data_IF_014938826361
#
_entry.id   IF_014938826361
#
_cell.length_a   1.000
_cell.length_b   1.000
_cell.length_c   1.000
_cell.angle_alpha   90.00
_cell.angle_beta   90.00
_cell.angle_gamma   90.00
#
_symmetry.space_group_name_H-M   'P 1'
#
loop_
_entity.id
_entity.type
_entity.pdbx_description
1 polymer ?
#
# COMPACT_ATOMS: atom_id res chain seq x y z
N UNK A 1 -17.93 -21.86 10.45
CA UNK A 1 -17.87 -20.80 11.09
C UNK A 1 -16.07 -20.37 11.75
N UNK A 2 -15.53 -21.06 11.03
CA UNK A 2 -14.24 -21.61 11.15
C UNK A 2 -13.03 -20.81 10.58
N UNK A 3 -13.32 -20.34 9.40
CA UNK A 3 -12.00 -19.66 8.30
C UNK A 3 -11.67 -18.57 9.06
N UNK A 4 -12.33 -17.41 9.75
CA UNK A 4 -11.91 -16.62 10.47
C UNK A 4 -11.12 -16.44 11.66
N UNK A 5 -10.65 -17.78 11.81
CA UNK A 5 -9.78 -17.81 13.12
C UNK A 5 -8.65 -18.62 12.70
N UNK A 6 -8.42 -19.10 11.43
CA UNK A 6 -6.92 -19.59 10.97
C UNK A 6 -6.45 -18.14 10.88
N UNK A 7 -6.78 -17.31 10.14
CA UNK A 7 -5.94 -15.90 9.89
C UNK A 7 -5.20 -15.44 11.27
N UNK A 8 -5.58 -15.49 11.86
CA UNK A 8 -5.37 -15.18 13.36
C UNK A 8 -4.19 -15.47 13.83
N UNK A 9 -4.26 -17.30 13.62
CA UNK A 9 -3.41 -18.21 14.29
C UNK A 9 -1.60 -17.61 14.24
N UNK A 10 -1.49 -17.47 12.52
CA UNK A 10 -0.31 -17.63 11.82
C UNK A 10 0.82 -16.36 12.19
N UNK A 11 0.15 -15.40 12.64
CA UNK A 11 0.70 -13.89 13.12
C UNK A 11 1.47 -14.04 14.03
N UNK A 12 1.36 -15.10 14.82
CA UNK A 12 1.78 -15.17 16.40
C UNK A 12 2.55 -15.85 16.69
N UNK A 13 3.18 -16.67 15.83
CA UNK A 13 4.35 -17.85 16.37
C UNK A 13 5.46 -17.45 15.07
N UNK A 14 6.24 -16.28 15.18
CA UNK A 14 7.76 -15.70 14.93
C UNK A 14 8.60 -15.74 15.88
N UNK A 15 9.48 -16.83 16.13
CA UNK A 15 10.38 -17.28 17.38
C UNK A 15 11.34 -16.09 18.04
N UNK A 16 10.84 -16.21 19.24
CA UNK A 16 11.82 -14.75 19.90
C UNK A 16 13.46 -16.24 19.89
N UNK A 17 14.58 -15.56 19.57
CA UNK A 17 15.52 -16.14 19.72
C UNK A 17 16.68 -15.21 20.62
N UNK A 18 16.58 -15.53 22.23
CA UNK A 18 17.60 -14.43 22.83
C UNK A 18 19.19 -14.29 22.14
N UNK A 19 20.15 -13.35 21.42
CA UNK A 19 20.96 -13.16 21.30
C UNK A 19 21.57 -12.33 22.61
N UNK A 20 21.44 -12.79 23.55
CA UNK A 20 22.76 -12.03 24.68
C UNK A 20 23.96 -12.41 24.29
N UNK A 21 24.83 -11.00 24.39
CA UNK A 21 25.78 -11.00 23.75
C UNK A 21 27.28 -11.74 24.75
N UNK A 22 28.07 -11.70 24.10
CA UNK A 22 29.59 -12.00 24.42
C UNK A 22 30.10 -10.38 25.39
N UNK A 23 30.46 -10.47 26.77
CA UNK A 23 31.68 -10.06 27.41
C UNK A 23 30.93 -9.34 28.44
N UNK A 24 32.48 -10.44 29.63
CA UNK A 24 32.71 -9.13 30.33
C UNK A 24 33.57 -10.22 31.42
N UNK A 25 35.02 -9.87 31.33
CA UNK A 25 35.81 -10.01 31.86
C UNK A 25 36.90 -8.95 31.73
N UNK A 26 37.64 -9.10 32.88
CA UNK A 26 38.53 -7.62 33.22
C UNK A 26 38.17 -6.62 33.53
N UNK A 27 38.33 -6.26 34.97
CA UNK A 27 38.56 -5.41 35.59
C UNK A 27 38.00 -4.65 37.34
N UNK A 28 38.83 -4.98 37.62
CA UNK A 28 39.17 -4.30 38.79
C UNK A 28 39.96 -4.28 39.74
N UNK A 29 41.35 -3.88 39.69
CA UNK A 29 42.22 -3.67 40.83
C UNK A 29 42.68 -2.49 40.43
N UNK A 30 42.52 -1.91 41.92
CA UNK A 30 43.95 -1.47 42.95
C UNK A 30 44.32 0.18 42.93
N UNK A 31 43.27 1.08 43.67
CA UNK A 31 44.37 2.43 44.10
C UNK A 31 45.41 2.66 44.39
N UNK A 32 46.62 3.24 43.44
CA UNK A 32 47.62 3.61 44.46
C UNK A 32 48.46 4.55 43.23
N UNK A 33 48.58 6.21 43.69
CA UNK A 33 49.66 7.02 43.05
C UNK A 33 50.11 6.82 41.63
N UNK A 34 50.50 8.17 40.77
CA UNK A 34 50.97 9.43 41.39
C UNK A 34 50.73 10.37 40.11
N UNK A 35 50.90 11.40 40.40
CA UNK A 35 50.60 12.66 39.63
C UNK A 35 51.53 12.66 38.33
N UNK A 36 51.09 13.46 36.98
CA UNK A 36 51.74 13.88 36.00
C UNK A 36 51.16 13.75 34.48
N UNK A 37 50.79 15.12 34.68
CA UNK A 37 51.21 16.37 33.18
C UNK A 37 49.99 16.07 32.42
N UNK A 38 49.45 17.38 32.04
CA UNK A 38 48.47 17.75 30.91
C UNK A 38 48.77 16.79 29.53
N UNK A 39 47.45 16.62 29.58
CA UNK A 39 47.25 17.85 27.48
C UNK A 39 45.93 17.56 27.32
N UNK A 40 45.22 18.85 26.79
CA UNK A 40 44.13 19.40 26.18
C UNK A 40 43.26 18.21 25.46
N UNK A 41 42.15 18.79 25.77
CA UNK A 41 40.98 18.25 24.58
C UNK A 41 41.05 18.12 23.29
N UNK A 42 41.35 16.84 22.73
CA UNK A 42 40.36 16.73 21.30
C UNK A 42 38.95 16.77 21.15
N UNK A 43 38.44 17.53 21.09
CA UNK A 43 36.79 17.72 20.64
C UNK A 43 36.87 16.44 19.35
N UNK A 44 36.24 15.60 19.58
CA UNK A 44 35.86 14.70 18.62
C UNK A 44 34.87 15.25 17.57
N UNK A 45 34.45 16.32 16.76
CA UNK A 45 33.67 16.73 16.02
C UNK A 45 33.48 15.66 14.93
N UNK A 46 32.66 14.16 15.76
CA UNK A 46 31.68 14.00 14.78
C UNK A 46 30.84 14.35 14.10
N UNK A 47 31.19 14.62 12.84
CA UNK A 47 30.28 15.01 11.83
C UNK A 47 29.03 14.27 11.79
N UNK A 48 27.97 14.34 12.28
CA UNK A 48 27.06 13.64 11.67
C UNK A 48 26.55 14.09 10.38
N UNK A 49 27.17 13.21 9.49
CA UNK A 49 26.85 13.22 8.24
C UNK A 49 25.55 12.78 8.13
N UNK A 50 23.89 13.55 8.40
CA UNK A 50 22.67 13.28 8.10
C UNK A 50 23.51 12.24 6.29
N UNK A 51 22.46 10.93 6.66
CA UNK A 51 22.90 10.08 5.47
C UNK A 51 22.06 10.82 4.56
N UNK A 52 22.81 10.88 3.10
CA UNK A 52 22.79 11.83 1.94
C UNK A 52 21.88 10.63 1.29
N UNK A 53 20.76 11.09 0.88
CA UNK A 53 20.08 9.43 0.04
C UNK A 53 20.68 8.81 -0.67
N UNK A 54 20.98 7.21 -0.86
CA UNK A 54 22.13 6.33 -1.42
C UNK A 54 21.91 6.62 -3.22
N UNK A 55 22.90 6.75 -3.62
CA UNK A 55 23.31 7.20 -4.97
C UNK A 55 22.15 6.30 -5.72
N UNK A 56 21.74 6.70 -6.87
CA UNK A 56 20.29 6.65 -7.99
C UNK A 56 21.15 4.95 -8.36
N UNK A 57 20.16 4.30 -8.53
CA UNK A 57 20.04 2.82 -8.49
C UNK A 57 18.76 2.74 -9.61
N UNK A 58 19.04 1.77 -10.18
CA UNK A 58 18.37 1.31 -11.45
C UNK A 58 16.90 0.51 -10.97
N UNK A 59 15.87 0.73 -11.28
CA UNK A 59 14.64 -0.07 -11.07
C UNK A 59 14.95 -1.27 -11.64
N UNK A 60 14.69 -2.44 -10.65
CA UNK A 60 14.62 -3.71 -10.91
C UNK A 60 13.23 -4.33 -10.40
N UNK A 61 12.04 -3.40 -9.64
CA UNK A 61 10.85 -3.81 -9.62
C UNK A 61 9.75 -4.07 -10.75
N UNK A 62 9.50 -5.06 -10.92
CA UNK A 62 8.81 -5.78 -12.38
C UNK A 62 7.57 -4.98 -12.35
N UNK A 63 7.28 -4.42 -11.43
CA UNK A 63 5.76 -3.55 -11.37
C UNK A 63 5.81 -2.12 -11.75
N UNK A 64 7.00 -1.77 -11.49
CA UNK A 64 7.36 -0.10 -11.91
C UNK A 64 8.69 -0.05 -13.10
N UNK A 65 8.05 -1.22 -13.90
CA UNK A 65 9.31 -0.97 -15.11
C UNK A 65 8.47 -0.09 -16.09
N UNK A 66 8.87 0.43 -17.19
CA UNK A 66 7.86 1.59 -17.71
C UNK A 66 7.01 2.21 -17.17
N UNK A 67 7.38 2.86 -16.27
CA UNK A 67 6.39 3.57 -15.57
C UNK A 67 6.99 5.75 -15.52
N UNK A 68 7.62 5.90 -16.84
CA UNK A 68 8.08 7.16 -17.37
C UNK A 68 9.73 7.23 -16.46
N UNK A 69 10.41 6.82 -15.53
CA UNK A 69 11.40 6.81 -15.07
C UNK A 69 12.15 5.66 -14.99
N UNK A 70 13.15 5.39 -14.82
CA UNK A 70 14.30 3.89 -14.55
C UNK A 70 14.95 4.26 -13.44
N UNK A 71 15.00 5.62 -12.42
CA UNK A 71 16.07 5.53 -11.74
C UNK A 71 15.80 5.76 -10.04
N UNK A 72 15.55 5.12 -9.49
CA UNK A 72 15.39 4.90 -7.65
C UNK A 72 16.94 5.52 -6.93
N UNK A 73 16.01 5.94 -5.32
CA UNK A 73 16.94 5.69 -4.34
C UNK A 73 16.36 5.16 -3.09
N UNK A 74 17.01 4.76 -2.43
CA UNK A 74 16.79 3.93 -0.86
C UNK A 74 17.39 4.57 -0.09
N UNK A 75 17.07 4.78 1.34
CA UNK A 75 15.58 4.25 1.29
C UNK A 75 14.05 4.68 0.89
N UNK A 76 13.47 4.18 0.41
CA UNK A 76 12.02 5.03 -0.22
C UNK A 76 11.19 5.91 1.01
N UNK A 77 10.53 6.19 0.29
CA UNK A 77 9.67 7.32 1.11
C UNK A 77 8.34 6.60 2.41
N UNK A 78 8.45 4.87 2.61
CA UNK A 78 8.02 4.36 3.30
C UNK A 78 9.46 3.36 4.34
N UNK A 79 10.33 3.86 4.05
CA UNK A 79 11.56 3.55 4.76
C UNK A 79 11.95 2.25 4.53
N UNK A 80 11.83 1.16 3.33
CA UNK A 80 12.06 -0.01 2.87
C UNK A 80 13.43 0.79 2.35
N UNK A 81 14.34 -0.38 3.15
CA UNK A 81 15.78 -0.17 2.97
C UNK A 81 16.16 -0.49 1.33
N UNK A 82 15.65 -1.78 1.18
CA UNK A 82 15.84 -2.12 -0.40
C UNK A 82 15.10 -2.42 -1.74
N UNK A 83 15.70 -2.77 -2.41
CA UNK A 83 14.17 -2.73 -3.43
C UNK A 83 13.46 -4.36 -3.49
N UNK A 84 14.44 -4.79 -2.65
CA UNK A 84 13.43 -6.54 -2.44
C UNK A 84 12.38 -6.14 -1.27
N UNK A 85 12.55 -5.70 -0.51
CA UNK A 85 11.13 -5.34 0.68
C UNK A 85 10.55 -4.37 -0.11
N UNK A 86 10.68 -3.43 -0.97
CA UNK A 86 9.72 -2.40 -1.90
C UNK A 86 9.04 -3.75 -2.70
N UNK A 87 9.74 -4.97 -3.28
CA UNK A 87 9.28 -5.91 -4.28
C UNK A 87 8.28 -6.31 -3.59
N UNK A 88 8.44 -7.07 -1.94
CA UNK A 88 7.17 -7.56 -1.39
C UNK A 88 6.20 -7.37 -0.78
N UNK A 89 6.55 -5.63 -0.54
CA UNK A 89 4.99 -4.96 -0.02
C UNK A 89 3.99 -4.61 -1.24
N UNK A 90 5.24 -4.18 -2.66
CA UNK A 90 4.01 -4.11 -4.07
C UNK A 90 3.47 -5.11 -4.34
N UNK A 91 4.27 -6.37 -4.52
CA UNK A 91 3.04 -7.51 -4.65
C UNK A 91 1.83 -7.89 -3.79
N UNK A 92 1.89 -7.29 -2.73
CA UNK A 92 0.34 -7.25 -2.26
C UNK A 92 -0.58 -6.44 -2.46
N UNK A 93 -0.50 -5.12 -3.34
CA UNK A 93 -1.00 -4.32 -3.99
C UNK A 93 -1.73 -5.41 -5.22
N UNK A 94 -1.09 -6.04 -5.81
CA UNK A 94 -1.20 -7.11 -7.46
C UNK A 94 -2.72 -7.05 -7.64
N UNK A 95 -3.49 -7.32 -6.16
CA UNK A 95 -5.07 -8.12 -6.83
C UNK A 95 -5.53 -6.43 -7.38
N UNK A 96 -5.67 -5.41 -6.29
CA UNK A 96 -5.93 -4.04 -6.38
C UNK A 96 -5.70 -3.34 -7.83
N UNK A 97 -4.44 -3.41 -8.42
CA UNK A 97 -3.87 -3.22 -9.55
C UNK A 97 -4.76 -3.78 -10.65
N UNK A 98 -4.93 -5.36 -10.74
CA UNK A 98 -5.56 -6.18 -11.50
C UNK A 98 -7.34 -5.75 -11.71
N UNK A 99 -7.81 -5.70 -10.65
CA UNK A 99 -9.25 -4.79 -10.50
C UNK A 99 -9.12 -3.30 -11.17
N UNK A 100 -8.14 -2.98 -11.23
CA UNK A 100 -7.82 -1.54 -11.86
C UNK A 100 -9.13 -0.30 -11.52
N UNK A 101 -9.27 -0.32 -10.30
CA UNK A 101 -10.04 0.52 -9.69
C UNK A 101 -9.78 2.29 -9.91
N UNK A 102 -8.26 2.43 -10.35
CA UNK A 102 -7.74 3.48 -11.48
C UNK A 102 -6.63 3.56 -11.59
N UNK A 103 -6.41 4.17 -13.13
CA UNK A 103 -5.61 3.80 -13.97
C UNK A 103 -4.19 4.56 -13.81
N UNK A 104 -4.33 5.29 -12.64
CA UNK A 104 -3.18 6.13 -11.89
C UNK A 104 -2.86 5.29 -10.49
N UNK A 105 -3.16 4.40 -9.94
CA UNK A 105 -2.80 3.57 -9.14
C UNK A 105 -1.55 2.87 -9.26
N UNK A 106 -0.83 2.40 -10.40
CA UNK A 106 0.38 1.44 -10.45
C UNK A 106 1.44 2.76 -10.18
N UNK A 107 1.25 3.60 -11.35
CA UNK A 107 2.30 4.75 -10.98
C UNK A 107 2.37 5.43 -9.39
N UNK A 108 0.99 5.43 -8.90
CA UNK A 108 1.38 6.26 -7.46
C UNK A 108 2.20 5.18 -7.10
N UNK A 109 1.73 4.17 -6.58
CA UNK A 109 2.70 3.04 -5.81
C UNK A 109 3.81 2.78 -6.26
N UNK A 110 4.26 3.11 -7.26
CA UNK A 110 5.46 3.33 -7.96
C UNK A 110 6.17 4.75 -7.46
N UNK A 111 5.73 6.04 -7.54
CA UNK A 111 6.99 6.36 -6.94
C UNK A 111 6.19 6.71 -5.49
N UNK A 112 5.68 5.95 -4.69
CA UNK A 112 5.72 5.84 -3.16
C UNK A 112 6.99 5.01 -2.85
N UNK A 113 7.08 3.11 -3.51
CA UNK A 113 8.32 2.53 -3.47
C UNK A 113 9.62 2.66 -4.09
N UNK A 114 9.16 3.18 -5.18
CA UNK A 114 11.03 3.55 -5.81
C UNK A 114 10.39 5.09 -6.40
N UNK A 115 11.04 5.94 -5.78
CA UNK A 115 10.54 7.45 -6.23
C UNK A 115 11.62 7.69 -7.01
N UNK A 116 11.78 8.73 -8.06
CA UNK A 116 12.15 9.10 -8.88
C UNK A 116 13.78 10.29 -8.19
N UNK A 117 14.71 9.34 -8.73
CA UNK A 117 16.00 9.92 -8.19
C UNK A 117 17.08 10.50 -9.64
N UNK A 118 17.49 12.07 -9.11
CA UNK A 118 18.30 12.10 -10.57
C UNK A 118 19.65 13.08 -9.29
N UNK A 119 20.28 12.85 -10.16
CA UNK A 119 21.66 13.79 -9.46
C UNK A 119 21.72 15.08 -8.77
N UNK A 120 20.88 15.82 -9.83
CA UNK A 120 20.70 16.94 -9.79
C UNK A 120 19.62 17.72 -8.32
N UNK A 121 19.05 16.43 -7.96
CA UNK A 121 18.12 16.51 -6.57
C UNK A 121 18.51 15.89 -5.45
N UNK A 122 19.10 16.27 -4.56
CA UNK A 122 19.61 15.06 -3.09
C UNK A 122 17.69 14.49 -3.12
N UNK A 123 16.93 14.93 -2.82
CA UNK A 123 15.89 14.20 -2.04
C UNK A 123 15.14 13.46 -3.41
N UNK A 124 14.76 12.54 -3.46
CA UNK A 124 14.09 11.39 -4.43
C UNK A 124 12.20 12.14 -4.47
N UNK A 125 12.06 11.98 -5.70
CA UNK A 125 10.60 12.65 -6.20
C UNK A 125 9.73 11.66 -6.33
N UNK A 126 8.62 11.95 -4.86
CA UNK A 126 7.79 11.55 -4.85
C UNK A 126 6.41 11.66 -5.23
N UNK A 127 5.08 11.30 -5.17
CA UNK A 127 3.62 11.58 -5.77
C UNK A 127 3.46 13.43 -5.17
N UNK A 128 2.64 13.57 -5.95
CA UNK A 128 1.87 14.90 -5.32
C UNK A 128 0.77 14.48 -3.99
N UNK A 129 0.03 15.02 -3.19
CA UNK A 129 -1.12 14.70 -2.56
C UNK A 129 -2.36 14.59 -3.28
N UNK A 130 -2.49 15.34 -4.79
CA UNK A 130 -3.43 15.20 -5.88
C UNK A 130 -3.63 14.00 -6.26
N UNK A 131 -2.17 13.47 -6.59
CA UNK A 131 -2.53 12.00 -7.50
C UNK A 131 -2.34 11.10 -6.20
N UNK A 132 -1.90 11.30 -4.97
CA UNK A 132 -2.56 10.29 -3.61
C UNK A 132 -3.75 10.00 -3.60
N UNK A 133 -4.51 11.64 -3.66
CA UNK A 133 -6.11 11.52 -3.05
C UNK A 133 -7.26 10.64 -4.58
N UNK A 134 -6.63 11.23 -5.89
CA UNK A 134 -7.53 10.93 -6.89
C UNK A 134 -7.66 9.33 -7.00
N UNK A 135 -5.80 8.59 -6.79
CA UNK A 135 -6.24 6.99 -6.22
C UNK A 135 -6.74 6.58 -5.10
N UNK A 136 -6.26 6.91 -4.29
CA UNK A 136 -7.71 6.77 -2.79
C UNK A 136 -8.97 6.62 -2.90
N UNK A 137 -9.71 8.01 -3.01
CA UNK A 137 -11.11 8.10 -3.57
C UNK A 137 -11.44 6.65 -4.55
N UNK A 138 -11.00 6.32 -5.70
CA UNK A 138 -11.72 5.03 -5.99
C UNK A 138 -10.99 3.99 -5.76
N UNK A 139 -10.15 3.79 -5.11
CA UNK A 139 -9.29 2.68 -4.67
C UNK A 139 -10.00 1.64 -3.10
N UNK A 140 -10.25 2.99 -2.41
CA UNK A 140 -10.32 3.33 -1.08
C UNK A 140 -12.24 1.79 -0.95
N UNK A 141 -12.99 2.20 -1.95
CA UNK A 141 -13.83 2.01 -1.80
C UNK A 141 -14.34 0.08 -2.22
N UNK A 142 -13.00 0.19 -3.06
CA UNK A 142 -12.75 -1.55 -3.54
C UNK A 142 -12.10 -2.29 -2.14
N UNK A 143 -11.28 -1.60 -1.39
CA UNK A 143 -10.65 -1.95 0.10
C UNK A 143 -11.45 -2.39 1.07
N UNK A 144 -12.80 -1.35 1.26
CA UNK A 144 -13.59 -1.33 2.01
C UNK A 144 -14.55 -2.41 2.16
N UNK A 145 -14.49 -2.77 0.40
CA UNK A 145 -15.76 -4.14 0.13
C UNK A 145 -15.16 -4.82 1.04
N UNK A 146 -13.87 -5.65 0.75
CA UNK A 146 -13.34 -6.56 1.30
C UNK A 146 -12.43 -6.34 3.31
N UNK A 147 -13.01 -5.14 3.87
CA UNK A 147 -12.49 -4.92 5.17
C UNK A 147 -11.29 -4.38 5.20
N UNK A 148 -10.91 -3.89 4.34
CA UNK A 148 -9.32 -2.94 4.29
C UNK A 148 -9.63 -1.29 4.69
N UNK A 149 -8.94 -1.11 5.24
CA UNK A 149 -8.70 0.88 4.99
C UNK A 149 -7.82 0.88 4.42
N UNK A 150 -7.49 2.39 4.06
CA UNK A 150 -6.88 3.00 3.60
C UNK A 150 -5.13 2.71 4.32
N UNK A 151 -4.22 2.46 3.84
CA UNK A 151 -3.06 1.87 4.69
C UNK A 151 -2.20 3.06 5.11
N UNK A 152 -1.48 2.91 6.11
CA UNK A 152 -1.09 4.72 7.58
C UNK A 152 0.12 4.72 6.39
N UNK A 153 0.53 3.93 5.57
CA UNK A 153 2.18 4.00 4.78
C UNK A 153 1.81 5.11 3.60
N UNK A 154 0.87 4.90 2.94
CA UNK A 154 -0.06 5.67 1.59
C UNK A 154 -0.75 6.89 2.04
N UNK A 155 -0.59 7.56 3.28
CA UNK A 155 -1.74 8.66 3.82
C UNK A 155 -1.11 9.99 3.00
N UNK A 156 -1.96 9.95 2.18
CA UNK A 156 -1.98 11.65 1.23
C UNK A 156 -1.78 12.98 1.76
N UNK A 157 -1.70 12.84 3.48
CA UNK A 157 -1.10 14.26 3.84
C UNK A 157 0.21 14.07 3.86
N UNK A 158 0.72 13.06 3.81
CA UNK A 158 2.38 13.22 4.43
C UNK A 158 3.02 13.24 3.02
N UNK A 159 2.38 13.90 1.56
CA UNK A 159 2.67 13.88 0.17
C UNK A 159 3.01 15.44 0.09
N UNK A 160 3.22 16.14 -0.65
CA UNK A 160 3.51 17.92 -0.83
C UNK A 160 1.92 17.86 -1.58
N UNK A 161 1.60 19.18 -1.43
CA UNK A 161 0.30 19.32 -1.99
C UNK A 161 0.25 19.68 -3.29
N UNK A 162 1.47 20.37 -4.23
CA UNK A 162 1.64 20.33 -5.19
C UNK A 162 2.93 20.36 -5.53
N UNK A 163 3.31 20.57 -7.28
CA UNK A 163 4.88 20.26 -7.60
C UNK A 163 4.97 21.92 -8.03
N UNK A 164 6.05 22.40 -7.06
CA UNK A 164 6.60 23.82 -7.30
C UNK A 164 8.39 24.13 -6.79
N UNK A 165 8.68 25.05 -6.82
CA UNK A 165 10.25 25.57 -6.87
C UNK A 165 10.81 25.07 -5.26
N UNK A 166 10.21 24.70 -4.50
CA UNK A 166 10.22 24.57 -2.84
C UNK A 166 10.09 22.83 -2.87
N UNK A 167 8.87 22.58 -3.62
CA UNK A 167 8.35 21.07 -3.43
C UNK A 167 8.13 20.22 -4.66
N UNK A 168 9.36 19.48 -5.06
CA UNK A 168 9.25 18.89 -6.41
C UNK A 168 8.42 17.51 -5.81
N UNK A 169 7.59 17.35 -6.98
CA UNK A 169 6.28 16.66 -6.77
C UNK A 169 5.99 15.88 -7.96
N UNK A 170 5.35 14.42 -8.26
CA UNK A 170 4.84 14.09 -9.66
C UNK A 170 3.09 13.96 -9.51
N UNK A 171 2.65 15.00 -10.19
CA UNK A 171 1.08 14.94 -10.59
C UNK A 171 0.42 13.71 -10.88
N UNK A 172 1.11 12.88 -11.96
CA UNK A 172 1.06 11.66 -12.44
C UNK A 172 0.30 12.06 -14.12
N UNK A 173 0.03 11.12 -14.76
CA UNK A 173 -0.42 11.49 -15.97
C UNK A 173 -2.27 11.81 -16.39
N UNK A 174 -1.98 12.67 -16.99
CA UNK A 174 -3.42 13.48 -17.57
C UNK A 174 -4.01 12.39 -17.90
N UNK A 175 -4.85 11.29 -17.28
CA UNK A 175 -5.79 10.16 -17.82
C UNK A 175 -6.82 10.64 -17.49
N UNK A 176 -7.88 11.82 -18.30
CA UNK A 176 -8.93 11.48 -18.29
C UNK A 176 -9.22 9.93 -17.93
N UNK A 177 -9.66 9.76 -16.63
CA UNK A 177 -10.40 8.65 -16.55
C UNK A 177 -11.93 8.17 -16.94
N UNK A 178 -11.85 7.38 -18.25
CA UNK A 178 -12.71 7.81 -19.19
C UNK A 178 -13.95 7.36 -18.61
N UNK A 179 -14.56 8.48 -18.05
CA UNK A 179 -16.47 8.83 -17.75
C UNK A 179 -16.67 7.68 -19.25
N UNK A 180 -16.58 6.41 -19.26
CA UNK A 180 -17.40 5.78 -20.26
C UNK A 180 -19.04 5.92 -19.20
N UNK A 181 -19.74 7.40 -19.66
CA UNK A 181 -20.84 7.61 -19.60
C UNK A 181 -21.26 6.82 -20.90
N UNK A 182 -21.57 5.97 -21.36
CA UNK A 182 -22.12 5.73 -22.69
C UNK A 182 -23.60 5.59 -21.83
N UNK A 183 -24.40 7.27 -21.81
CA UNK A 183 -25.33 7.23 -21.90
C UNK A 183 -25.34 8.76 -22.17
N UNK A 184 -24.94 9.52 -22.96
CA UNK A 184 -25.02 11.22 -23.66
C UNK A 184 -25.67 10.93 -24.84
N UNK A 185 -26.46 10.32 -25.60
CA UNK A 185 -27.01 10.61 -26.83
C UNK A 185 -28.38 10.28 -26.76
N UNK A 186 -29.01 11.13 -26.25
CA UNK A 186 -30.59 11.30 -26.93
C UNK A 186 -31.21 12.29 -26.10
N UNK A 187 -31.25 13.99 -26.52
CA UNK A 187 -31.93 14.82 -26.45
C UNK A 187 -32.44 15.16 -27.46
N UNK A 188 -33.65 15.19 -28.01
CA UNK A 188 -34.81 15.93 -27.39
C UNK A 188 -36.05 15.49 -27.50
N UNK A 189 -36.76 15.39 -26.48
CA UNK A 189 -37.99 15.81 -26.65
C UNK A 189 -38.67 16.82 -25.55
N UNK A 190 -39.46 18.05 -25.75
CA UNK A 190 -39.69 18.70 -24.58
C UNK A 190 -41.25 18.37 -23.28
N UNK A 191 -41.01 19.01 -22.38
CA UNK A 191 -41.82 18.64 -21.01
C UNK A 191 -43.42 18.20 -20.97
N UNK A 192 -43.47 17.06 -20.42
CA UNK A 192 -44.85 16.95 -19.68
C UNK A 192 -45.18 16.66 -18.43
N UNK A 193 -46.26 17.10 -17.51
CA UNK A 193 -46.28 17.42 -16.01
C UNK A 193 -46.13 16.52 -15.41
N UNK A 194 -45.29 16.90 -13.83
CA UNK A 194 -45.05 16.62 -12.29
C UNK A 194 -46.34 15.81 -12.09
N UNK A 195 -46.04 14.26 -11.88
CA UNK A 195 -47.22 14.04 -10.56
C UNK A 195 -45.59 13.53 -9.77
N UNK A 196 -45.84 13.62 -8.07
CA UNK A 196 -45.36 13.29 -6.74
C UNK A 196 -45.49 12.19 -6.66
N UNK A 197 -44.68 10.73 -6.82
CA UNK A 197 -44.94 9.08 -6.40
C UNK A 197 -43.78 9.23 -5.24
N UNK A 198 -44.38 8.51 -4.36
CA UNK A 198 -43.41 8.14 -3.37
C UNK A 198 -42.09 6.92 -3.59
N UNK A 199 -40.87 7.64 -3.36
CA UNK A 199 -40.34 6.75 -3.79
C UNK A 199 -40.07 5.23 -2.83
N UNK A 200 -40.65 4.42 -3.21
CA UNK A 200 -40.90 3.19 -2.57
C UNK A 200 -38.94 2.53 -2.82
N UNK A 201 -38.48 2.84 -1.38
CA UNK A 201 -37.36 1.47 -1.79
C UNK A 201 -37.38 0.37 -2.32
N UNK A 202 -36.48 0.04 -3.69
CA UNK A 202 -36.71 -1.15 -3.96
C UNK A 202 -36.01 -2.79 -3.00
N UNK A 203 -36.76 -3.37 -2.51
CA UNK A 203 -36.65 -4.47 -1.46
C UNK A 203 -35.24 -5.32 -1.85
N UNK A 204 -34.07 -5.41 -0.91
CA UNK A 204 -32.66 -5.66 -1.58
C UNK A 204 -33.19 -7.07 -1.96
N UNK A 205 -32.74 -8.10 -2.77
CA UNK A 205 -33.20 -9.39 -3.10
C UNK A 205 -32.54 -10.23 -2.38
N UNK A 206 -33.10 -11.30 -1.64
CA UNK A 206 -32.92 -12.03 -0.74
C UNK A 206 -32.03 -13.24 -1.29
N UNK A 207 -31.23 -13.09 -2.48
CA UNK A 207 -30.14 -13.89 -3.02
C UNK A 207 -28.86 -13.87 -3.83
N UNK A 208 -28.21 -14.69 -4.39
CA UNK A 208 -27.03 -14.59 -4.67
C UNK A 208 -27.01 -15.06 -6.51
N UNK A 209 -28.16 -14.50 -6.87
CA UNK A 209 -28.72 -15.28 -8.00
C UNK A 209 -28.20 -14.22 -9.47
N UNK A 210 -27.40 -13.20 -8.63
CA UNK A 210 -26.72 -11.73 -9.77
C UNK A 210 -25.64 -11.91 -10.17
N UNK A 211 -24.67 -13.00 -9.60
CA UNK A 211 -23.13 -13.70 -9.53
C UNK A 211 -22.99 -14.81 -10.88
N UNK A 212 -21.66 -14.55 -11.75
CA UNK A 212 -21.59 -15.41 -12.71
C UNK A 212 -21.88 -17.06 -12.52
N UNK A 213 -21.86 -17.60 -10.81
CA UNK A 213 -22.14 -18.72 -10.76
C UNK A 213 -23.10 -18.55 -9.44
N UNK A 214 -24.44 -18.42 -9.40
CA UNK A 214 -25.18 -18.50 -8.37
C UNK A 214 -24.94 -19.41 -7.60
N UNK A 215 -24.99 -20.56 -8.14
CA UNK A 215 -25.00 -21.90 -7.31
C UNK A 215 -23.90 -21.64 -6.42
N UNK A 216 -23.14 -21.07 -6.09
CA UNK A 216 -21.49 -21.49 -5.99
C UNK A 216 -21.50 -20.52 -4.41
N UNK A 217 -22.67 -19.86 -4.43
CA UNK A 217 -22.76 -18.64 -3.00
C UNK A 217 -23.82 -18.73 -2.37
N UNK A 218 -23.54 -18.49 -0.87
CA UNK A 218 -25.12 -18.43 -0.05
C UNK A 218 -25.03 -17.23 0.37
N UNK A 219 -26.38 -16.51 0.59
CA UNK A 219 -26.49 -15.32 1.27
C UNK A 219 -26.53 -15.59 3.00
N UNK A 220 -26.04 -14.91 3.78
CA UNK A 220 -25.62 -15.12 4.94
C UNK A 220 -26.47 -13.61 5.54
N UNK A 221 -27.64 -13.90 6.55
CA UNK A 221 -28.67 -12.66 6.77
C UNK A 221 -27.58 -11.72 7.59
N UNK A 222 -26.63 -12.06 8.43
CA UNK A 222 -25.98 -10.94 9.21
C UNK A 222 -24.40 -11.39 8.47
N UNK A 223 -23.58 -10.42 7.95
CA UNK A 223 -23.72 -9.14 7.73
C UNK A 223 -24.61 -8.79 6.23
N UNK A 224 -25.77 -9.75 6.02
CA UNK A 224 -26.43 -9.14 4.72
C UNK A 224 -25.86 -9.60 3.31
N UNK A 225 -24.62 -9.95 2.79
CA UNK A 225 -24.03 -10.78 2.40
C UNK A 225 -23.87 -12.00 1.49
N UNK A 226 -23.24 -12.52 0.37
CA UNK A 226 -22.95 -13.67 -0.07
C UNK A 226 -22.31 -14.16 0.33
N UNK A 227 -21.73 -14.87 0.66
CA UNK A 227 -20.70 -16.11 0.93
C UNK A 227 -20.03 -16.91 -0.21
N UNK A 228 -19.12 -17.64 -0.51
CA UNK A 228 -19.07 -18.80 -1.26
C UNK A 228 -19.21 -20.04 -0.56
N UNK A 229 -19.57 -20.72 -1.40
CA UNK A 229 -19.69 -22.07 -0.66
C UNK A 229 -18.45 -22.81 -0.92
N UNK A 230 -17.98 -23.85 0.42
CA UNK A 230 -16.32 -24.32 0.70
C UNK A 230 -16.61 -25.64 -0.56
N UNK A 231 -17.14 -26.46 -0.92
CA UNK A 231 -17.29 -26.99 -2.12
C UNK A 231 -17.41 -26.68 -3.25
N UNK A 232 -17.58 -25.31 -3.67
CA UNK A 232 -17.45 -24.33 -5.09
C UNK A 232 -16.48 -24.66 -5.68
N UNK A 233 -15.60 -24.69 -7.23
CA UNK A 233 -14.78 -25.35 -7.50
C UNK A 233 -13.97 -23.73 -8.16
N UNK A 234 -14.56 -22.57 -7.64
CA UNK A 234 -14.11 -21.21 -8.34
C UNK A 234 -13.17 -20.26 -8.19
N UNK A 235 -13.03 -21.00 -6.30
CA UNK A 235 -11.39 -19.89 -5.83
C UNK A 235 -10.47 -21.21 -5.02
N UNK A 236 -10.82 -22.22 -5.16
CA UNK A 236 -9.77 -23.29 -4.58
C UNK A 236 -9.95 -24.33 -5.31
N UNK A 237 -8.76 -24.72 -5.44
CA UNK A 237 -8.48 -26.15 -6.15
C UNK A 237 -8.39 -27.22 -5.31
N UNK A 238 -8.97 -28.35 -5.35
CA UNK A 238 -9.59 -29.82 -4.57
C UNK A 238 -8.20 -30.06 -3.36
N UNK A 239 -7.33 -29.38 -3.81
CA UNK A 239 -5.70 -29.50 -2.99
C UNK A 239 -5.70 -28.75 -1.71
N UNK A 240 -6.28 -27.33 -2.07
CA UNK A 240 -6.55 -26.79 -0.93
C UNK A 240 -7.44 -26.80 -0.13
N UNK A 241 -8.37 -28.07 -0.23
CA UNK A 241 -9.11 -27.68 0.77
C UNK A 241 -9.10 -28.58 1.82
N UNK A 242 -8.10 -29.69 1.41
CA UNK A 242 -7.89 -30.79 2.87
C UNK A 242 -6.62 -30.26 3.74
N UNK A 243 -6.21 -28.72 3.34
CA UNK A 243 -5.28 -27.71 5.03
C UNK A 243 -6.52 -27.59 5.58
N UNK A 244 -7.87 -27.58 5.72
CA UNK A 244 -8.84 -27.43 6.69
C UNK A 244 -9.72 -28.92 7.57
N UNK A 245 -9.24 -29.93 7.14
CA UNK A 245 -10.19 -30.88 7.23
C UNK A 245 -8.78 -31.46 8.37
N UNK A 246 -9.04 -31.03 9.60
CA UNK A 246 -8.64 -31.16 11.09
C UNK A 246 -9.68 -31.34 12.33
#
# INVERSE_FOLDING_TARGET
MWCVVVIWRKESEVDDHPLSAYRDLSGTMGFLGVMGLVLFSASLSSSFAVPGHGKCEQIHLELCQDIGYNLTSMPNLIDHETQEDAAVSLETFRPLIKIGCSSKLRIFLCAVHAPMCTEKVETPIGPCRNLCNSVRDKCLPVLEQFGYTWPVALNCSAFPPANNDVHMCMEGPDTTDGSNNVLDDFVDEEPVPTQTTRVVEPEKPRGCDGFRHPKSFVFVERPGKCAQICEAPIAFAPEDRNFAEV
#
